data_IF_190847181418
#
_entry.id   IF_190847181418
#
_cell.length_a   1.000
_cell.length_b   1.000
_cell.length_c   1.000
_cell.angle_alpha   90.00
_cell.angle_beta   90.00
_cell.angle_gamma   90.00
#
_symmetry.space_group_name_H-M   'P 1'
#
loop_
_entity.id
_entity.type
_entity.pdbx_description
1 polymer ?
#
# COMPACT_ATOMS: atom_id res chain seq x y z
N UNK A 1 52.34 -21.08 -13.47
CA UNK A 1 51.16 -22.09 -13.23
C UNK A 1 50.76 -22.45 -11.83
N UNK A 2 50.33 -21.70 -11.14
CA UNK A 2 50.06 -21.98 -9.94
C UNK A 2 48.48 -20.85 -9.66
N UNK A 3 47.59 -21.27 -8.53
CA UNK A 3 46.33 -21.24 -8.90
C UNK A 3 45.97 -20.12 -7.71
N UNK A 4 45.41 -19.23 -8.37
CA UNK A 4 45.00 -17.93 -7.62
C UNK A 4 43.46 -18.79 -6.77
N UNK A 5 44.04 -18.72 -5.57
CA UNK A 5 42.59 -19.26 -4.45
C UNK A 5 42.80 -18.39 -3.42
N UNK A 6 41.56 -16.89 -3.83
CA UNK A 6 41.61 -16.47 -2.90
C UNK A 6 39.74 -15.65 -3.51
N UNK A 7 38.91 -15.95 -3.11
CA UNK A 7 37.92 -15.51 -4.03
C UNK A 7 36.94 -15.88 -2.57
N UNK A 8 37.21 -15.50 -1.24
CA UNK A 8 36.78 -15.97 0.18
C UNK A 8 37.23 -14.88 0.60
N UNK A 9 36.92 -13.91 0.86
CA UNK A 9 36.45 -13.51 2.40
C UNK A 9 35.82 -11.99 2.52
N UNK A 10 35.77 -11.29 1.24
CA UNK A 10 34.67 -9.90 1.58
C UNK A 10 33.16 -10.00 0.87
N UNK A 11 32.33 -10.85 0.77
CA UNK A 11 30.98 -11.16 0.58
C UNK A 11 30.53 -10.98 2.45
N UNK A 12 30.64 -9.14 2.79
CA UNK A 12 29.94 -8.72 3.65
C UNK A 12 28.44 -9.50 3.93
N UNK A 13 28.47 -10.02 5.28
CA UNK A 13 27.28 -10.96 5.41
C UNK A 13 26.28 -10.32 5.22
N UNK A 14 25.68 -9.61 4.30
CA UNK A 14 24.03 -8.94 4.11
C UNK A 14 23.54 -10.10 5.48
N UNK A 15 22.98 -9.73 5.93
CA UNK A 15 21.80 -10.72 6.96
C UNK A 15 20.91 -10.27 6.23
N UNK A 16 20.52 -11.96 5.60
CA UNK A 16 19.31 -12.43 4.94
C UNK A 16 17.71 -11.34 5.57
N UNK A 17 17.77 -10.39 5.35
CA UNK A 17 16.62 -9.59 6.18
C UNK A 17 15.71 -10.13 4.85
N UNK A 18 14.29 -9.85 5.09
CA UNK A 18 13.12 -9.99 3.96
C UNK A 18 13.22 -8.52 3.77
N UNK A 19 13.69 -8.25 2.77
CA UNK A 19 13.79 -7.00 1.75
C UNK A 19 12.54 -5.44 2.30
N UNK A 20 11.19 -6.62 2.60
CA UNK A 20 10.22 -5.74 3.37
C UNK A 20 10.47 -5.05 4.50
N UNK A 21 11.00 -5.85 5.58
CA UNK A 21 11.32 -5.10 6.66
C UNK A 21 12.23 -3.98 6.55
N UNK A 22 13.40 -4.19 5.68
CA UNK A 22 14.30 -2.95 5.54
C UNK A 22 13.50 -1.73 4.63
N UNK A 23 12.45 -1.61 3.95
CA UNK A 23 11.86 -0.74 3.54
C UNK A 23 10.86 -0.14 4.34
N UNK A 24 10.57 -1.00 5.31
CA UNK A 24 9.59 -0.62 6.38
C UNK A 24 10.60 0.59 7.32
N UNK A 25 11.53 -0.37 7.67
CA UNK A 25 12.39 0.14 8.55
C UNK A 25 13.26 1.79 7.83
N UNK A 26 13.48 1.93 6.71
CA UNK A 26 14.06 2.93 5.78
C UNK A 26 12.86 4.25 5.40
N UNK A 27 11.84 3.60 4.88
CA UNK A 27 10.75 4.20 4.72
C UNK A 27 10.25 4.86 6.53
N UNK A 28 10.56 4.36 7.33
CA UNK A 28 10.18 4.71 8.95
C UNK A 28 10.26 5.42 9.23
N UNK A 29 12.29 5.83 8.95
CA UNK A 29 12.94 6.73 9.33
C UNK A 29 12.69 7.80 8.38
N UNK A 30 12.60 7.65 6.88
CA UNK A 30 12.09 8.68 6.10
C UNK A 30 10.58 9.43 6.76
N UNK A 31 9.63 8.97 7.00
CA UNK A 31 8.28 9.49 7.62
C UNK A 31 8.76 10.22 9.11
N UNK A 32 9.75 9.42 9.84
CA UNK A 32 9.68 10.48 10.87
C UNK A 32 11.02 11.93 11.01
N UNK A 33 11.29 12.20 9.51
CA UNK A 33 11.97 13.11 9.34
C UNK A 33 10.76 14.19 8.44
N UNK A 34 9.78 13.78 8.00
CA UNK A 34 8.69 14.65 7.12
C UNK A 34 7.32 13.58 7.39
N UNK A 35 6.93 13.52 9.03
CA UNK A 35 5.63 13.18 9.05
C UNK A 35 4.09 13.37 8.93
N UNK A 36 4.12 14.72 8.65
CA UNK A 36 2.34 15.28 7.95
C UNK A 36 2.29 15.34 6.61
N UNK A 37 3.44 15.65 5.86
CA UNK A 37 3.16 16.20 4.54
C UNK A 37 3.99 15.60 3.73
N UNK A 38 5.02 14.47 3.71
CA UNK A 38 5.82 13.85 2.91
C UNK A 38 6.55 14.15 2.25
N UNK A 39 6.87 13.94 0.87
CA UNK A 39 8.03 13.75 0.45
C UNK A 39 7.64 14.24 -1.20
N UNK A 40 6.15 14.40 -1.26
CA UNK A 40 5.35 14.75 -2.41
C UNK A 40 5.02 13.42 -3.39
N UNK A 41 4.17 13.47 -4.05
CA UNK A 41 3.05 12.08 -4.85
C UNK A 41 4.04 11.83 -5.76
N UNK A 42 4.33 10.28 -6.25
CA UNK A 42 5.28 10.07 -6.99
C UNK A 42 6.42 10.45 -6.83
N UNK A 43 7.29 10.48 -6.01
CA UNK A 43 8.29 10.87 -5.36
C UNK A 43 9.31 9.78 -5.19
N UNK A 44 8.54 8.93 -4.42
CA UNK A 44 9.69 7.55 -3.90
C UNK A 44 8.59 6.39 -4.42
N UNK A 45 10.24 5.37 -4.66
CA UNK A 45 9.68 3.71 -4.98
C UNK A 45 8.51 2.94 -6.05
N UNK A 46 7.96 4.41 -6.73
CA UNK A 46 6.74 3.54 -7.39
C UNK A 46 7.72 4.09 -8.63
N UNK A 47 6.66 2.91 -9.80
CA UNK A 47 6.96 3.77 -11.60
C UNK A 47 6.99 4.56 -11.90
N UNK A 48 6.04 5.62 -11.19
CA UNK A 48 6.17 7.28 -11.36
C UNK A 48 7.42 7.96 -11.16
N UNK A 49 8.08 7.51 -9.77
CA UNK A 49 9.10 8.13 -9.44
C UNK A 49 9.99 7.59 -10.15
N UNK A 50 10.56 6.36 -10.83
CA UNK A 50 11.24 5.86 -11.71
C UNK A 50 11.53 6.35 -13.21
N UNK A 51 9.87 6.67 -13.41
CA UNK A 51 9.34 7.59 -14.71
C UNK A 51 10.03 8.78 -15.22
N UNK A 52 10.14 9.44 -13.53
CA UNK A 52 10.90 10.67 -13.41
C UNK A 52 11.81 11.27 -13.62
N UNK A 53 12.31 10.44 -12.57
CA UNK A 53 13.64 10.63 -12.19
C UNK A 53 14.74 8.55 -12.38
N UNK A 54 14.92 8.16 -13.05
CA UNK A 54 15.21 6.97 -13.05
C UNK A 54 16.95 6.32 -12.01
N UNK A 55 17.03 7.87 -11.47
CA UNK A 55 18.19 7.67 -9.57
C UNK A 55 17.25 8.32 -8.61
N UNK A 56 15.97 8.02 -8.60
CA UNK A 56 14.93 8.50 -7.71
C UNK A 56 15.68 7.91 -5.96
N UNK A 57 16.25 7.05 -5.91
CA UNK A 57 17.17 6.36 -4.85
C UNK A 57 18.15 6.83 -4.31
N UNK A 58 18.71 7.65 -5.02
CA UNK A 58 19.93 8.20 -4.65
C UNK A 58 19.70 9.78 -4.56
N UNK A 59 18.71 10.28 -3.81
CA UNK A 59 17.92 11.16 -3.86
C UNK A 59 18.55 11.66 -2.55
N UNK A 60 19.13 12.97 -2.01
CA UNK A 60 19.57 12.75 -0.51
C UNK A 60 18.57 13.54 0.25
N UNK A 61 17.46 13.54 -0.35
CA UNK A 61 16.35 14.05 0.60
C UNK A 61 15.83 12.52 1.40
N UNK A 62 16.50 11.06 1.06
CA UNK A 62 16.04 10.20 1.09
C UNK A 62 17.18 9.35 2.46
N UNK A 63 18.72 10.46 2.52
CA UNK A 63 19.27 9.87 3.54
C UNK A 63 20.72 10.27 2.16
N UNK A 64 21.98 10.14 3.36
CA UNK A 64 23.39 10.18 2.71
C UNK A 64 23.48 9.50 1.93
N UNK A 65 23.03 8.12 1.95
CA UNK A 65 23.11 7.05 0.64
C UNK A 65 22.10 7.13 0.16
N UNK A 66 21.08 7.85 -0.32
CA UNK A 66 19.70 7.60 -0.66
C UNK A 66 18.92 6.69 -0.03
N UNK A 67 17.86 6.01 -1.09
CA UNK A 67 17.51 4.76 -0.70
C UNK A 67 18.01 3.76 -1.05
N UNK A 68 19.06 3.18 -0.83
CA UNK A 68 19.93 2.12 -0.91
C UNK A 68 19.55 1.07 0.40
N UNK A 69 19.38 -0.07 0.11
CA UNK A 69 19.33 -1.34 0.97
C UNK A 69 20.49 -2.23 0.88
N UNK A 70 21.24 -1.69 1.73
CA UNK A 70 22.61 -2.71 1.26
C UNK A 70 23.26 -2.78 0.17
N UNK A 71 23.43 -2.48 -1.09
CA UNK A 71 23.69 -2.61 -2.23
C UNK A 71 22.65 -3.02 -3.19
N UNK A 72 21.85 -2.97 -3.09
CA UNK A 72 20.60 -3.90 -3.43
C UNK A 72 20.32 -2.73 -4.47
N UNK A 73 20.35 -3.84 -6.50
CA UNK A 73 19.42 -2.40 -6.89
C UNK A 73 18.36 -2.42 -7.06
N UNK A 74 17.32 -2.34 -6.27
CA UNK A 74 15.77 -2.92 -6.16
C UNK A 74 14.75 -1.02 -6.54
N UNK A 75 14.63 -1.66 -8.29
CA UNK A 75 14.30 -0.11 -8.92
C UNK A 75 13.03 0.68 -7.79
N UNK A 76 11.67 -0.63 -7.26
CA UNK A 76 10.72 -0.15 -7.07
C UNK A 76 10.46 -1.08 -5.55
N UNK A 77 9.81 -0.05 -4.69
CA UNK A 77 9.53 -0.46 -3.63
C UNK A 77 8.27 -0.93 -3.74
N UNK A 78 7.65 -2.63 -3.91
CA UNK A 78 6.41 -3.24 -3.76
C UNK A 78 5.33 -3.13 -2.49
N UNK A 79 4.76 -2.05 -1.64
CA UNK A 79 4.49 -1.50 -0.65
C UNK A 79 3.36 -0.38 -0.65
N UNK A 80 2.25 -0.26 -1.03
CA UNK A 80 0.93 0.82 -1.21
C UNK A 80 1.37 1.79 0.02
N UNK A 81 1.17 1.13 1.14
CA UNK A 81 1.18 2.10 2.32
C UNK A 81 2.35 2.68 2.55
N UNK A 82 3.47 2.12 2.44
CA UNK A 82 4.76 2.32 2.42
C UNK A 82 5.05 4.17 1.36
N UNK A 83 4.18 3.67 0.32
CA UNK A 83 4.03 5.16 -0.67
C UNK A 83 3.25 5.95 -0.41
N UNK A 84 2.27 5.52 -0.08
CA UNK A 84 1.08 6.92 0.96
C UNK A 84 1.81 7.12 1.85
N UNK A 85 2.19 6.78 3.03
CA UNK A 85 2.59 7.48 4.15
C UNK A 85 3.83 8.54 3.34
N UNK A 86 4.90 7.58 2.90
CA UNK A 86 6.68 8.58 2.95
C UNK A 86 5.89 9.84 1.72
N UNK A 87 4.93 9.34 0.96
CA UNK A 87 4.91 10.36 -0.12
C UNK A 87 3.87 11.74 0.47
N UNK A 88 3.27 11.36 0.88
CA UNK A 88 1.92 12.30 1.40
C UNK A 88 1.58 12.11 2.90
N UNK A 89 2.45 11.56 3.64
CA UNK A 89 2.63 11.76 4.91
C UNK A 89 1.14 11.42 6.12
N UNK A 90 1.05 12.02 7.33
CA UNK A 90 0.20 11.24 7.78
C UNK A 90 -1.52 12.02 7.19
N UNK A 91 -1.26 13.14 6.68
CA UNK A 91 -2.27 13.96 6.51
C UNK A 91 -2.88 13.08 5.38
N UNK A 92 -2.46 12.45 4.11
CA UNK A 92 -2.35 11.90 2.80
C UNK A 92 -2.90 10.76 3.50
N UNK A 93 -2.40 9.84 4.08
CA UNK A 93 -3.16 8.90 4.97
C UNK A 93 -4.23 9.24 5.85
N UNK A 94 -4.43 9.99 6.58
CA UNK A 94 -5.75 10.16 6.86
C UNK A 94 -7.08 10.94 6.08
N UNK A 95 -6.73 11.31 4.47
CA UNK A 95 -7.52 12.03 3.60
C UNK A 95 -7.87 10.35 2.76
N UNK A 96 -6.86 9.68 2.65
CA UNK A 96 -7.70 7.93 2.27
C UNK A 96 -8.24 7.21 3.07
N UNK A 97 -8.14 7.29 4.61
CA UNK A 97 -8.63 6.42 5.70
C UNK A 97 -10.43 6.93 5.25
N UNK A 98 -10.34 8.79 5.61
CA UNK A 98 -11.54 9.13 5.49
C UNK A 98 -12.34 9.10 4.57
N UNK A 99 -11.91 9.00 3.00
CA UNK A 99 -12.52 8.76 1.87
C UNK A 99 -13.04 6.76 1.75
N UNK A 100 -12.53 6.28 1.96
CA UNK A 100 -12.11 4.81 2.46
C UNK A 100 -13.58 4.64 3.30
N UNK A 101 -13.67 5.38 4.24
CA UNK A 101 -14.77 5.53 5.14
C UNK A 101 -16.16 5.64 4.87
N UNK A 102 -16.06 7.12 3.87
CA UNK A 102 -17.01 7.56 3.23
C UNK A 102 -17.84 6.36 2.04
N UNK A 103 -16.84 5.38 1.71
CA UNK A 103 -17.35 4.72 0.40
C UNK A 103 -17.80 3.65 1.21
N UNK A 104 -17.47 2.75 2.02
CA UNK A 104 -17.47 2.16 2.80
C UNK A 104 -19.20 1.95 4.22
N UNK A 105 -19.28 2.99 4.54
CA UNK A 105 -19.95 2.96 6.03
C UNK A 105 -21.64 3.23 5.38
N UNK A 106 -22.43 3.68 4.28
CA UNK A 106 -22.96 3.42 3.61
C UNK A 106 -23.63 2.07 3.42
N UNK A 107 -22.83 1.34 3.01
CA UNK A 107 -22.98 -0.01 2.58
C UNK A 107 -22.94 -1.08 4.24
N UNK A 108 -22.32 -0.90 4.83
CA UNK A 108 -22.77 -1.32 6.19
C UNK A 108 -23.43 -0.80 7.14
N UNK A 109 -23.83 0.39 6.64
CA UNK A 109 -25.04 1.08 7.73
C UNK A 109 -26.56 0.07 7.27
N UNK A 110 -25.95 0.32 5.90
CA UNK A 110 -27.58 -0.62 5.08
C UNK A 110 -27.71 -1.94 5.64
N UNK A 111 -26.21 -3.03 5.26
CA UNK A 111 -25.85 -4.48 5.68
C UNK A 111 -26.68 -4.83 7.00
N UNK A 112 -26.58 -3.94 8.19
CA UNK A 112 -26.97 -4.19 9.27
C UNK A 112 -28.27 -3.93 10.08
N UNK A 113 -28.92 -3.23 8.77
CA UNK A 113 -30.09 -3.26 8.48
C UNK A 113 -31.27 -4.54 8.01
N UNK A 114 -30.21 -5.56 7.13
CA UNK A 114 -30.24 -6.88 6.69
C UNK A 114 -30.77 -7.93 6.94
N UNK A 115 -31.15 -9.03 6.66
CA UNK A 115 -31.15 -10.48 6.90
C UNK A 115 -29.51 -10.85 7.14
N UNK A 116 -29.00 -11.76 8.08
CA UNK A 116 -27.94 -12.37 8.85
C UNK A 116 -27.17 -12.61 7.52
N UNK A 117 -27.95 -13.38 6.45
CA UNK A 117 -26.79 -13.89 5.67
C UNK A 117 -26.21 -12.90 4.80
N UNK A 118 -26.77 -11.61 4.45
CA UNK A 118 -25.74 -10.12 3.44
C UNK A 118 -24.97 -10.00 4.61
N UNK A 119 -25.40 -9.73 6.21
CA UNK A 119 -23.76 -8.78 6.93
C UNK A 119 -23.03 -9.95 6.56
N UNK A 120 -22.93 -11.45 6.96
CA UNK A 120 -21.63 -12.02 7.14
C UNK A 120 -21.30 -12.41 6.15
N UNK A 121 -21.68 -11.81 4.54
CA UNK A 121 -21.10 -11.96 3.37
C UNK A 121 -19.86 -10.11 3.37
N UNK A 122 -21.08 -9.65 3.74
CA UNK A 122 -20.15 -8.06 3.77
C UNK A 122 -19.28 -8.21 4.39
N UNK A 123 -19.11 -8.99 5.90
CA UNK A 123 -18.35 -9.00 6.99
C UNK A 123 -16.88 -9.68 6.27
N UNK A 124 -17.49 -10.59 5.69
CA UNK A 124 -16.30 -11.14 5.25
C UNK A 124 -15.67 -11.04 3.54
N UNK A 125 -16.16 -10.56 3.21
CA UNK A 125 -15.70 -9.71 2.13
C UNK A 125 -14.81 -8.43 2.32
N UNK A 126 -15.27 -8.11 3.79
CA UNK A 126 -14.16 -6.47 4.49
C UNK A 126 -13.36 -7.51 5.13
N UNK A 127 -13.26 -8.48 5.58
CA UNK A 127 -11.98 -9.22 6.47
C UNK A 127 -11.17 -9.48 5.25
N UNK A 128 -11.84 -9.94 3.99
CA UNK A 128 -11.04 -10.67 3.13
C UNK A 128 -9.98 -9.37 2.37
N UNK A 129 -11.02 -8.41 2.52
CA UNK A 129 -9.89 -6.84 2.01
C UNK A 129 -9.22 -6.26 2.54
N UNK A 130 -9.14 -6.43 3.82
CA UNK A 130 -8.25 -6.14 5.18
C UNK A 130 -7.00 -7.13 4.74
N UNK A 131 -7.54 -8.24 4.98
CA UNK A 131 -6.38 -9.44 4.99
C UNK A 131 -5.29 -9.25 3.55
N UNK A 132 -6.19 -9.07 2.72
CA UNK A 132 -5.05 -8.56 1.33
C UNK A 132 -4.40 -7.38 1.13
N UNK A 133 -4.73 -6.03 1.72
CA UNK A 133 -4.35 -5.17 2.08
C UNK A 133 -3.15 -4.82 2.87
N UNK A 134 -3.56 -5.81 4.07
CA UNK A 134 -1.78 -6.04 4.72
C UNK A 134 -1.15 -7.09 4.15
N UNK A 135 -1.74 -8.82 3.76
CA UNK A 135 -0.62 -9.22 3.29
C UNK A 135 -0.48 -9.22 2.13
N UNK A 136 -1.05 -8.68 1.05
CA UNK A 136 -0.38 -8.39 -0.20
C UNK A 136 1.03 -8.15 -0.84
N UNK A 137 1.84 -8.78 -1.75
CA UNK A 137 3.07 -8.38 -1.81
C UNK A 137 2.97 -6.91 -2.07
N UNK A 138 1.74 -6.87 -2.87
CA UNK A 138 1.46 -4.99 -3.50
C UNK A 138 0.21 -4.91 -3.21
N UNK A 139 -0.54 -4.30 -2.76
CA UNK A 139 -2.09 -3.31 -2.63
C UNK A 139 -2.27 -2.53 -3.81
N UNK A 140 -1.13 -2.57 -4.88
CA UNK A 140 -1.01 -1.89 -6.15
C UNK A 140 -1.24 -3.06 -7.09
N UNK A 141 -1.37 -4.13 -6.93
CA UNK A 141 -1.42 -5.07 -7.69
C UNK A 141 -2.93 -4.92 -8.25
N UNK A 142 -3.50 -4.50 -9.98
CA UNK A 142 -4.23 -4.63 -10.15
C UNK A 142 -5.95 -5.48 -9.56
N UNK A 143 -5.65 -6.51 -9.11
CA UNK A 143 -6.49 -7.15 -8.62
C UNK A 143 -7.59 -6.76 -7.65
N UNK A 144 -7.18 -5.87 -6.91
CA UNK A 144 -7.77 -5.45 -5.67
C UNK A 144 -7.93 -4.68 -5.78
N UNK A 145 -7.74 -3.18 -6.29
CA UNK A 145 -8.70 -2.00 -6.50
C UNK A 145 -10.01 -2.87 -7.29
N UNK A 146 -9.98 -3.14 -8.60
CA UNK A 146 -11.09 -3.81 -9.37
C UNK A 146 -12.24 -4.89 -8.16
N UNK A 147 -11.20 -5.49 -7.58
CA UNK A 147 -12.17 -6.24 -6.93
C UNK A 147 -12.91 -5.47 -5.50
N UNK A 148 -12.49 -4.93 -4.63
CA UNK A 148 -13.22 -3.93 -4.35
C UNK A 148 -13.90 -2.62 -4.71
N UNK A 149 -13.92 -2.59 -5.88
CA UNK A 149 -14.64 -1.66 -6.46
C UNK A 149 -16.16 -2.25 -7.16
N UNK A 150 -15.60 -3.15 -8.01
CA UNK A 150 -16.82 -4.40 -8.06
C UNK A 150 -17.60 -4.51 -7.28
N UNK A 151 -17.29 -5.31 -5.57
CA UNK A 151 -18.14 -5.44 -4.43
C UNK A 151 -18.88 -3.76 -3.95
N UNK A 152 -18.15 -2.83 -4.46
CA UNK A 152 -18.90 -1.76 -3.46
C UNK A 152 -19.78 -1.27 -4.06
N UNK A 153 -19.69 -1.27 -5.86
CA UNK A 153 -20.71 -0.92 -7.06
C UNK A 153 -21.67 -1.86 -6.96
N UNK A 154 -21.45 -3.06 -7.08
CA UNK A 154 -22.46 -3.80 -6.88
C UNK A 154 -23.59 -3.69 -5.47
N UNK A 155 -23.17 -3.55 -4.21
CA UNK A 155 -23.70 -3.43 -3.06
C UNK A 155 -24.18 -1.74 -2.94
N UNK A 156 -23.77 -0.94 -3.71
CA UNK A 156 -24.20 0.59 -4.01
C UNK A 156 -25.74 0.41 -4.88
N UNK A 157 -25.68 -0.30 -6.05
CA UNK A 157 -26.98 -1.02 -7.21
C UNK A 157 -27.96 -1.83 -5.91
N UNK A 158 -28.22 -2.33 -5.41
CA UNK A 158 -28.66 -3.04 -4.48
C UNK A 158 -29.32 -1.72 -3.73
N UNK A 159 -28.34 -1.19 -2.91
CA UNK A 159 -28.87 -0.15 -1.65
C UNK A 159 -29.86 0.70 -2.74
N UNK A 160 -29.80 1.64 -3.86
CA UNK A 160 -30.39 2.21 -4.71
C UNK A 160 -31.95 1.65 -4.92
N UNK A 161 -31.82 0.39 -5.46
CA UNK A 161 -33.35 -0.66 -5.40
C UNK A 161 -33.86 -0.76 -4.56
N UNK A 162 -33.34 -1.23 -3.20
CA UNK A 162 -33.99 -1.36 -1.98
C UNK A 162 -34.45 0.15 -1.73
N UNK A 163 -34.36 1.16 -1.47
CA UNK A 163 -34.91 2.16 -1.17
C UNK A 163 -35.61 2.56 -1.88
N UNK A 164 -35.89 3.12 -3.72
CA UNK A 164 -37.01 3.36 -4.64
C UNK A 164 -38.39 2.22 -4.07
N UNK A 165 -37.93 0.90 -3.82
CA UNK A 165 -38.66 -0.08 -3.28
C UNK A 165 -39.73 0.23 -2.15
N UNK A 166 -38.99 0.56 -1.29
CA UNK A 166 -39.81 1.13 0.04
C UNK A 166 -40.66 2.10 -0.06
N UNK A 167 -39.79 2.87 -0.91
CA UNK A 167 -40.58 4.60 -1.61
C UNK A 167 -41.68 4.67 -2.31
N UNK A 168 -42.19 3.05 -2.44
CA UNK A 168 -43.49 3.01 -3.67
C UNK A 168 -44.22 2.26 -2.89
N UNK A 169 -44.35 2.10 -1.61
CA UNK A 169 -44.93 1.39 -1.05
C UNK A 169 -45.78 2.44 0.22
#
# INVERSE_FOLDING_TARGET
METRADCADDAEKIPEREVRVLYAQQGGELWLKRPLLGYGVGQFGGIVAYQNDPRWYQDPRFGPDGFRLYGSNEKQVDSFWLHLLVETGALGVLAYLVWLFLLIAPVVRAAWRRPRAVWLWAVAALTFSVLVAFLAPSLEDPLFPAQLFTVLGLAWVWLARSAEETARE
#
